data_IF_482411226616
#
_entry.id   IF_482411226616
#
_cell.length_a   1.000
_cell.length_b   1.000
_cell.length_c   1.000
_cell.angle_alpha   90.00
_cell.angle_beta   90.00
_cell.angle_gamma   90.00
#
_symmetry.space_group_name_H-M   'P 1'
#
loop_
_entity.id
_entity.type
_entity.pdbx_description
1 polymer ?
#
# COMPACT_ATOMS: atom_id res chain seq x y z
N UNK A 1 19.77 5.06 10.92
CA UNK A 1 18.51 3.49 10.75
C UNK A 1 17.42 4.65 10.98
N UNK A 2 17.34 6.17 10.83
CA UNK A 2 16.07 7.20 11.47
C UNK A 2 16.21 7.71 9.97
N UNK A 3 17.02 7.93 9.28
CA UNK A 3 16.87 8.56 7.82
C UNK A 3 16.57 7.58 6.58
N UNK A 4 16.69 6.60 6.86
CA UNK A 4 16.18 5.01 5.91
C UNK A 4 14.79 4.87 6.38
N UNK A 5 13.93 4.94 7.45
CA UNK A 5 12.83 4.97 8.03
C UNK A 5 12.20 6.12 7.31
N UNK A 6 12.35 7.24 7.46
CA UNK A 6 12.17 8.60 7.17
C UNK A 6 11.37 8.72 5.53
N UNK A 7 12.92 7.86 5.10
CA UNK A 7 12.79 8.08 3.50
C UNK A 7 11.65 7.20 3.23
N UNK A 8 11.76 5.64 3.85
CA UNK A 8 10.43 4.93 3.46
C UNK A 8 8.85 5.20 3.81
N UNK A 9 8.77 5.90 4.97
CA UNK A 9 7.51 6.88 5.21
C UNK A 9 6.94 7.94 4.22
N UNK A 10 8.30 8.48 3.72
CA UNK A 10 7.76 9.49 2.77
C UNK A 10 7.45 8.85 1.52
N UNK A 11 8.34 7.89 0.83
CA UNK A 11 8.10 7.30 -0.56
C UNK A 11 6.38 6.65 -0.26
N UNK A 12 6.16 6.19 0.86
CA UNK A 12 4.90 5.00 1.21
C UNK A 12 3.66 6.08 1.43
N UNK A 13 4.03 7.60 1.82
CA UNK A 13 2.73 8.11 1.53
C UNK A 13 2.78 8.64 0.18
N UNK A 14 4.20 9.33 -0.60
CA UNK A 14 3.47 9.65 -1.78
C UNK A 14 3.42 8.68 -2.87
N UNK A 15 3.50 7.59 -2.96
CA UNK A 15 3.24 6.26 -3.55
C UNK A 15 1.71 5.91 -2.97
N UNK A 16 1.11 5.90 -2.33
CA UNK A 16 -0.28 6.30 -1.71
C UNK A 16 -0.73 7.32 -2.14
N UNK A 17 -0.38 8.31 -2.36
CA UNK A 17 -1.08 9.46 -2.60
C UNK A 17 -1.25 9.20 -4.19
N UNK A 18 -0.35 8.75 -4.86
CA UNK A 18 -0.04 9.04 -6.12
C UNK A 18 -1.13 7.85 -6.80
N UNK A 19 -1.25 6.59 -5.79
CA UNK A 19 -2.54 5.64 -6.29
C UNK A 19 -3.67 5.55 -6.18
N UNK A 20 -3.83 7.35 -5.15
CA UNK A 20 -5.43 7.15 -4.94
C UNK A 20 -5.83 8.30 -5.91
N UNK A 21 -4.61 9.45 -6.44
CA UNK A 21 -4.58 10.30 -7.59
C UNK A 21 -5.14 9.77 -9.11
N UNK A 22 -5.21 8.29 -9.70
CA UNK A 22 -5.36 7.61 -10.35
C UNK A 22 -3.85 7.51 -11.40
N UNK A 23 -2.81 8.22 -11.17
CA UNK A 23 -1.77 8.35 -11.91
C UNK A 23 -0.89 6.94 -11.52
N UNK A 24 -1.65 5.97 -10.50
CA UNK A 24 -1.11 5.11 -10.36
C UNK A 24 -0.66 3.85 -11.52
N UNK A 25 -1.22 3.99 -12.46
CA UNK A 25 -1.32 3.05 -14.15
C UNK A 25 0.54 3.28 -14.53
N UNK A 26 1.20 4.46 -14.42
CA UNK A 26 2.53 4.56 -14.25
C UNK A 26 3.74 3.79 -13.16
N UNK A 27 3.13 3.19 -12.03
CA UNK A 27 3.77 2.19 -11.33
C UNK A 27 3.16 0.61 -11.56
N UNK A 28 1.91 0.29 -11.97
CA UNK A 28 1.61 -0.54 -12.43
C UNK A 28 2.20 -0.58 -13.95
N UNK A 29 2.82 -0.57 -14.84
CA UNK A 29 3.60 -0.70 -16.05
C UNK A 29 3.08 -1.92 -16.34
N UNK A 30 2.54 -3.29 -16.24
CA UNK A 30 2.97 -4.55 -16.41
C UNK A 30 2.42 -5.01 -17.67
N UNK A 31 2.90 -5.51 -18.21
CA UNK A 31 3.14 -6.07 -19.69
C UNK A 31 1.81 -6.98 -20.45
N UNK A 32 0.95 -7.50 -18.77
CA UNK A 32 0.17 -8.26 -18.94
C UNK A 32 -1.16 -7.70 -18.08
N UNK A 33 -0.96 -6.10 -18.12
CA UNK A 33 -2.16 -4.94 -17.44
C UNK A 33 -3.54 -5.65 -18.13
N UNK A 34 -3.73 -5.85 -19.64
CA UNK A 34 -4.66 -5.83 -20.46
C UNK A 34 -5.29 -7.00 -20.19
N UNK A 35 -4.97 -8.33 -19.72
CA UNK A 35 -5.30 -9.65 -19.19
C UNK A 35 -6.19 -9.44 -17.54
N UNK A 36 -5.46 -8.79 -16.88
CA UNK A 36 -5.61 -8.28 -15.50
C UNK A 36 -6.56 -7.26 -15.22
N UNK A 37 -6.85 -6.25 -16.28
CA UNK A 37 -7.93 -5.12 -16.38
C UNK A 37 -9.00 -5.83 -17.17
N UNK A 38 -9.48 -6.97 -17.71
CA UNK A 38 -9.99 -8.04 -17.97
C UNK A 38 -10.98 -8.55 -16.94
N UNK A 39 -9.83 -9.26 -15.68
CA UNK A 39 -10.93 -10.03 -14.93
C UNK A 39 -10.79 -9.36 -13.75
N UNK A 40 -10.13 -7.86 -13.38
CA UNK A 40 -10.53 -6.75 -12.50
C UNK A 40 -10.41 -5.43 -12.73
N UNK A 41 -11.13 -4.78 -11.84
CA UNK A 41 -11.75 -3.37 -11.72
C UNK A 41 -10.44 -2.69 -11.47
N UNK A 42 -8.67 -2.55 -12.39
CA UNK A 42 -8.07 -1.74 -11.91
C UNK A 42 -7.91 -0.42 -11.20
N UNK A 43 -8.98 0.64 -11.61
CA UNK A 43 -9.43 1.82 -10.90
C UNK A 43 -9.54 1.73 -9.16
N UNK A 44 -10.74 0.14 -9.11
CA UNK A 44 -10.66 0.01 -7.64
C UNK A 44 -10.28 -0.36 -6.69
N UNK A 45 -9.01 -1.61 -7.55
CA UNK A 45 -7.65 -2.11 -6.83
C UNK A 45 -6.15 -0.94 -6.69
N UNK A 46 -6.64 -0.29 -7.64
CA UNK A 46 -5.75 0.86 -7.61
C UNK A 46 -5.86 1.98 -5.89
N UNK A 47 -7.33 1.93 -6.24
CA UNK A 47 -7.50 3.17 -4.85
C UNK A 47 -7.45 2.69 -3.79
N UNK A 48 -7.82 0.65 -3.63
CA UNK A 48 -7.36 0.06 -2.24
C UNK A 48 -6.29 -0.11 -1.92
N UNK A 49 -5.37 -0.38 -3.23
CA UNK A 49 -4.06 -0.14 -2.48
C UNK A 49 -3.17 1.08 -2.24
N UNK A 50 -3.89 2.19 -2.59
CA UNK A 50 -3.48 3.57 -2.48
C UNK A 50 -3.73 4.13 -0.78
N UNK A 51 -4.75 3.43 -0.15
CA UNK A 51 -5.40 3.39 1.16
C UNK A 51 -4.45 2.59 1.76
N UNK A 52 -4.31 1.43 1.53
CA UNK A 52 -3.46 0.52 2.12
C UNK A 52 -1.85 1.18 2.40
N UNK A 53 -1.41 1.62 1.56
CA UNK A 53 0.02 2.34 1.51
C UNK A 53 -0.07 3.79 2.49
N UNK A 54 -1.33 4.59 2.25
CA UNK A 54 -1.63 5.69 3.24
C UNK A 54 -1.61 5.18 4.85
N UNK A 55 -1.93 3.74 5.41
CA UNK A 55 -2.64 3.07 6.68
C UNK A 55 -1.12 3.10 6.74
N UNK A 56 -0.66 2.82 6.19
CA UNK A 56 1.11 1.57 6.55
C UNK A 56 2.01 3.13 6.76
N UNK A 57 1.97 4.23 5.72
CA UNK A 57 2.79 5.29 5.84
C UNK A 57 2.78 5.97 7.42
N UNK A 58 1.32 5.89 7.68
CA UNK A 58 0.60 6.56 8.81
C UNK A 58 1.49 5.53 10.05
N UNK A 59 1.58 4.31 9.98
CA UNK A 59 2.00 3.52 11.29
C UNK A 59 3.77 3.96 11.48
N UNK A 60 4.08 3.63 10.05
CA UNK A 60 5.20 4.00 10.27
C UNK A 60 5.92 5.07 10.95
N UNK A 61 5.58 6.41 10.49
CA UNK A 61 5.28 7.38 11.53
C UNK A 61 5.25 7.22 13.25
N UNK A 62 4.31 6.63 13.49
CA UNK A 62 4.35 6.46 14.83
C UNK A 62 4.90 5.53 14.92
N UNK A 63 5.52 4.39 14.55
CA UNK A 63 6.56 3.71 15.18
C UNK A 63 7.96 4.39 14.88
N UNK A 64 8.46 5.65 14.06
CA UNK A 64 9.58 6.21 14.07
C UNK A 64 9.20 6.81 15.61
N UNK A 65 8.38 7.17 16.25
CA UNK A 65 8.06 7.85 17.46
C UNK A 65 8.64 6.63 18.75
N UNK A 66 7.89 5.53 18.52
CA UNK A 66 8.05 4.44 19.59
C UNK A 66 9.38 3.47 19.33
N UNK A 67 10.22 3.95 19.75
CA UNK A 67 11.54 3.52 19.28
C UNK A 67 11.16 1.65 20.21
N UNK A 68 10.60 0.87 20.49
CA UNK A 68 10.64 -0.28 21.03
C UNK A 68 10.34 -1.47 20.18
N UNK A 69 10.96 -2.51 20.96
CA UNK A 69 11.19 -3.99 19.97
C UNK A 69 9.87 -4.45 19.72
N UNK A 70 8.95 -4.17 20.59
CA UNK A 70 7.39 -4.13 20.65
C UNK A 70 6.73 -3.66 19.59
N UNK A 71 7.21 -2.24 19.33
CA UNK A 71 6.62 -1.57 18.37
C UNK A 71 6.92 -2.29 17.01
N UNK A 72 8.25 -3.22 16.46
CA UNK A 72 8.50 -3.43 15.26
C UNK A 72 7.69 -4.40 14.93
N UNK A 73 7.24 -5.05 15.97
CA UNK A 73 6.58 -6.56 15.88
C UNK A 73 4.98 -5.77 15.53
N UNK A 74 4.73 -5.12 16.25
CA UNK A 74 3.12 -4.63 16.17
C UNK A 74 3.03 -3.69 14.18
N UNK A 75 4.34 -3.25 14.14
CA UNK A 75 4.46 -2.51 12.93
C UNK A 75 3.94 -3.63 11.57
N UNK A 76 5.29 -4.81 11.69
CA UNK A 76 5.49 -5.60 10.88
C UNK A 76 3.78 -6.12 10.36
N UNK A 77 3.36 -7.20 11.70
CA UNK A 77 1.52 -7.45 12.40
C UNK A 77 0.68 -6.61 11.17
N UNK A 78 1.00 -5.07 11.11
CA UNK A 78 0.01 -4.06 10.61
C UNK A 78 0.05 -3.63 8.76
N UNK A 79 1.52 -4.48 8.83
CA UNK A 79 2.13 -4.51 7.39
C UNK A 79 1.09 -5.36 6.13
N UNK A 80 1.64 -6.98 7.18
CA UNK A 80 0.79 -8.17 7.10
C UNK A 80 -0.23 -7.84 6.54
N UNK A 81 -1.25 -7.72 7.39
CA UNK A 81 -2.75 -7.65 7.71
C UNK A 81 -3.37 -6.35 6.87
N UNK A 82 -2.87 -5.55 6.14
CA UNK A 82 -2.82 -4.25 4.92
C UNK A 82 -2.58 -5.12 3.72
N UNK A 83 -1.49 -5.84 3.71
CA UNK A 83 -1.37 -6.33 2.45
C UNK A 83 -2.15 -7.21 2.01
N UNK A 84 -2.35 -8.37 3.55
CA UNK A 84 -3.67 -9.10 3.10
C UNK A 84 -4.98 -8.95 2.81
N UNK A 85 -5.55 -8.38 3.27
CA UNK A 85 -6.45 -7.24 2.95
C UNK A 85 -6.72 -6.38 1.81
N UNK A 86 -5.30 -6.17 1.27
CA UNK A 86 -5.96 -5.71 -0.19
C UNK A 86 -6.22 -6.86 -1.25
N UNK A 87 -5.23 -7.64 -0.76
CA UNK A 87 -5.30 -8.96 -1.65
C UNK A 87 -7.20 -9.74 -1.71
N UNK A 88 -7.48 -9.61 -0.64
CA UNK A 88 -8.92 -10.14 -0.42
C UNK A 88 -10.00 -9.21 -0.98
N UNK A 89 -9.56 -7.65 -0.79
CA UNK A 89 -10.36 -6.87 -1.57
C UNK A 89 -9.86 -7.22 -2.74
N UNK A 90 -8.96 -7.43 -3.35
CA UNK A 90 -9.01 -7.63 -5.35
C UNK A 90 -9.68 -8.92 -5.40
N UNK A 91 -10.05 -9.80 -4.84
CA UNK A 91 -10.47 -10.91 -4.78
C UNK A 91 -12.20 -10.98 -4.79
N UNK A 92 -12.55 -9.98 -3.86
CA UNK A 92 -14.16 -9.62 -3.62
C UNK A 92 -14.75 -8.98 -4.14
N UNK A 93 -13.59 -7.14 -4.55
CA UNK A 93 -14.59 -6.18 -4.87
C UNK A 93 -14.03 -5.91 -6.24
N UNK A 94 -12.98 -6.06 -6.45
CA UNK A 94 -12.30 -6.03 -7.71
C UNK A 94 -12.30 -6.86 -8.76
N UNK A 95 -12.94 -8.07 -8.65
CA UNK A 95 -13.03 -9.27 -9.65
C UNK A 95 -14.89 -8.84 -10.43
N UNK A 96 -14.70 -8.64 -11.65
CA UNK A 96 -15.55 -8.20 -12.46
C UNK A 96 -16.51 -9.85 -13.04
#
# INVERSE_FOLDING_TARGET
METFDLIITIGCLIVGFMMLTGRGDVLLNDKDAAQRNKLYDMKKAQKGYGVAFLVIGAASAVSMRVKTQMGFVIYLVVVIVSLAASVVYMKKCCKK
#
